data_IF_652877114819
#
_entry.id   IF_652877114819
#
_cell.length_a   1.000
_cell.length_b   1.000
_cell.length_c   1.000
_cell.angle_alpha   90.00
_cell.angle_beta   90.00
_cell.angle_gamma   90.00
#
_symmetry.space_group_name_H-M   'P 1'
#
loop_
_entity.id
_entity.type
_entity.pdbx_description
1 polymer ?
#
# COMPACT_ATOMS: atom_id res chain seq x y z
N UNK A 1 -29.73 -11.89 -28.61
CA UNK A 1 -29.48 -10.37 -28.08
C UNK A 1 -29.17 -10.12 -26.86
N UNK A 2 -28.68 -9.50 -26.50
CA UNK A 2 -28.27 -8.90 -24.92
C UNK A 2 -27.30 -7.36 -25.04
N UNK A 3 -27.47 -7.16 -23.86
CA UNK A 3 -26.34 -5.96 -23.90
C UNK A 3 -25.74 -5.60 -22.38
N UNK A 4 -24.85 -5.25 -22.10
CA UNK A 4 -23.96 -4.88 -20.53
C UNK A 4 -24.99 -5.12 -19.47
N UNK A 5 -24.69 -6.23 -18.63
CA UNK A 5 -25.42 -5.92 -17.06
C UNK A 5 -25.35 -4.77 -16.48
N UNK A 6 -24.31 -3.91 -16.62
CA UNK A 6 -24.48 -2.38 -16.36
C UNK A 6 -25.87 -1.53 -16.84
N UNK A 7 -26.31 -1.92 -18.27
CA UNK A 7 -26.86 -0.86 -18.82
C UNK A 7 -28.87 -1.33 -18.26
N UNK A 8 -28.86 -2.76 -17.77
CA UNK A 8 -30.52 -2.77 -17.51
C UNK A 8 -30.14 -2.61 -16.12
N UNK A 9 -28.72 -2.26 -15.28
CA UNK A 9 -29.09 -2.41 -14.09
C UNK A 9 -28.63 -0.42 -13.67
N UNK A 10 -28.79 0.19 -14.59
CA UNK A 10 -28.52 1.57 -14.37
C UNK A 10 -29.45 2.02 -14.16
N UNK A 11 -29.33 2.59 -12.95
CA UNK A 11 -30.73 3.76 -12.23
C UNK A 11 -31.40 4.72 -13.45
N UNK A 12 -32.44 4.11 -13.35
CA UNK A 12 -33.48 4.68 -14.68
C UNK A 12 -33.77 6.36 -14.65
N UNK A 13 -33.61 7.40 -13.37
CA UNK A 13 -33.90 8.19 -12.99
C UNK A 13 -32.16 8.96 -13.66
N UNK A 14 -31.28 8.13 -14.14
CA UNK A 14 -30.06 8.66 -14.72
C UNK A 14 -29.66 9.18 -16.09
N UNK A 15 -31.28 8.44 -16.79
CA UNK A 15 -31.38 8.62 -18.40
C UNK A 15 -32.27 9.73 -18.95
N UNK A 16 -33.25 9.07 -18.04
CA UNK A 16 -34.56 9.98 -18.38
C UNK A 16 -35.27 10.44 -16.71
N UNK A 17 -36.05 12.30 -17.02
CA UNK A 17 -35.81 12.61 -15.93
C UNK A 17 -37.10 12.24 -15.21
N UNK A 18 -37.81 11.30 -15.43
CA UNK A 18 -39.07 10.63 -14.38
C UNK A 18 -38.78 9.27 -14.12
N UNK A 19 -38.93 8.83 -13.12
CA UNK A 19 -38.69 8.12 -12.19
C UNK A 19 -39.70 6.26 -12.86
N UNK A 20 -38.48 6.27 -14.07
CA UNK A 20 -39.25 4.74 -14.37
C UNK A 20 -38.85 3.49 -13.57
N UNK A 21 -39.40 2.59 -13.19
CA UNK A 21 -39.07 1.49 -12.46
C UNK A 21 -37.71 0.40 -13.35
N UNK A 22 -37.01 -0.19 -12.44
CA UNK A 22 -35.47 -1.55 -13.30
C UNK A 22 -36.23 -2.16 -14.48
N UNK A 23 -37.44 -1.99 -14.77
CA UNK A 23 -38.18 -3.10 -15.43
C UNK A 23 -38.46 -2.30 -16.59
N UNK A 24 -38.57 -1.09 -17.08
CA UNK A 24 -38.74 -0.33 -18.01
C UNK A 24 -37.78 -0.60 -19.48
N UNK A 25 -36.20 -0.64 -18.82
CA UNK A 25 -35.71 -1.16 -19.81
C UNK A 25 -35.27 -1.95 -20.54
N UNK A 26 -36.23 -2.84 -19.52
CA UNK A 26 -36.00 -4.60 -19.84
C UNK A 26 -36.85 -4.83 -20.69
N UNK A 27 -38.08 -4.04 -20.53
CA UNK A 27 -39.64 -3.84 -21.49
C UNK A 27 -39.13 -3.19 -23.03
N UNK A 28 -38.37 -1.79 -22.77
CA UNK A 28 -38.32 -1.22 -23.86
C UNK A 28 -37.11 -1.88 -24.91
N UNK A 29 -36.39 -2.60 -24.35
CA UNK A 29 -35.65 -3.78 -24.70
C UNK A 29 -35.87 -5.13 -25.69
N UNK A 30 -37.04 -5.54 -24.81
CA UNK A 30 -37.30 -6.54 -25.57
C UNK A 30 -38.60 -6.24 -26.63
N UNK A 31 -39.55 -5.05 -26.46
CA UNK A 31 -40.20 -4.58 -27.50
C UNK A 31 -39.27 -4.17 -28.93
N UNK A 32 -37.56 -3.53 -28.36
CA UNK A 32 -37.16 -3.34 -29.25
C UNK A 32 -36.87 -4.87 -30.37
N UNK A 33 -36.32 -5.34 -29.64
CA UNK A 33 -35.50 -6.57 -30.10
C UNK A 33 -36.79 -7.37 -30.38
N UNK A 34 -38.30 -7.34 -30.29
CA UNK A 34 -38.89 -8.34 -31.16
C UNK A 34 -39.24 -7.24 -32.22
N UNK A 35 -39.35 -5.99 -32.26
CA UNK A 35 -39.65 -5.23 -33.48
C UNK A 35 -38.39 -5.66 -34.72
N UNK A 36 -37.36 -5.31 -33.84
CA UNK A 36 -36.46 -5.81 -35.41
C UNK A 36 -36.17 -7.02 -35.71
N UNK A 37 -35.58 -8.23 -34.98
CA UNK A 37 -36.36 -9.53 -35.41
C UNK A 37 -37.24 -9.37 -36.69
N UNK A 38 -38.74 -8.71 -36.15
CA UNK A 38 -39.59 -8.92 -37.36
C UNK A 38 -39.02 -8.22 -38.24
N UNK A 39 -38.25 -6.77 -38.26
CA UNK A 39 -38.70 -6.44 -39.13
C UNK A 39 -37.32 -6.44 -40.41
N UNK A 40 -36.14 -7.53 -39.94
CA UNK A 40 -35.44 -7.78 -40.23
C UNK A 40 -35.11 -9.52 -41.05
N UNK A 41 -36.45 -10.05 -40.18
CA UNK A 41 -36.45 -11.91 -40.65
C UNK A 41 -37.78 -12.09 -41.17
N UNK A 42 -38.80 -11.17 -40.56
CA UNK A 42 -40.48 -11.58 -40.93
C UNK A 42 -40.92 -13.01 -40.20
N UNK A 43 -41.17 -13.58 -40.94
CA UNK A 43 -42.01 -14.86 -40.66
C UNK A 43 -40.80 -15.96 -40.47
N UNK A 44 -39.75 -15.83 -40.75
CA UNK A 44 -38.78 -16.86 -40.15
C UNK A 44 -38.44 -16.84 -38.94
N UNK A 45 -39.05 -15.88 -38.03
CA UNK A 45 -38.74 -15.81 -36.97
C UNK A 45 -39.92 -17.04 -36.11
N UNK A 46 -39.42 -18.06 -36.06
CA UNK A 46 -40.43 -18.97 -35.35
C UNK A 46 -40.50 -19.27 -33.60
N UNK A 47 -39.51 -18.48 -33.04
CA UNK A 47 -39.36 -18.49 -32.16
C UNK A 47 -38.29 -17.54 -31.34
N UNK A 48 -38.44 -16.76 -30.38
CA UNK A 48 -37.96 -15.74 -29.35
C UNK A 48 -38.50 -16.15 -28.29
N UNK A 49 -37.39 -15.96 -27.32
CA UNK A 49 -37.75 -16.05 -25.66
C UNK A 49 -36.53 -15.31 -25.09
N UNK A 50 -37.39 -14.55 -24.19
CA UNK A 50 -36.52 -13.69 -22.94
C UNK A 50 -36.04 -14.92 -21.95
N UNK A 51 -34.59 -14.95 -21.32
CA UNK A 51 -33.92 -15.37 -20.15
C UNK A 51 -33.89 -14.71 -19.39
N UNK A 52 -34.47 -14.52 -18.44
CA UNK A 52 -34.30 -13.37 -16.92
C UNK A 52 -33.64 -14.18 -15.90
N UNK A 53 -33.15 -15.40 -15.81
CA UNK A 53 -32.91 -16.46 -14.54
C UNK A 53 -31.23 -16.12 -14.91
N UNK A 54 -30.56 -15.83 -15.70
CA UNK A 54 -29.31 -15.87 -16.19
C UNK A 54 -28.45 -14.36 -15.32
N UNK A 55 -26.86 -14.14 -15.69
CA UNK A 55 -26.47 -13.06 -14.95
C UNK A 55 -26.78 -11.89 -15.96
N UNK A 56 -26.87 -11.55 -16.74
CA UNK A 56 -27.66 -10.44 -17.38
C UNK A 56 -28.75 -10.98 -18.38
N UNK A 57 -29.57 -9.95 -18.19
CA UNK A 57 -30.73 -10.12 -19.61
C UNK A 57 -30.32 -10.67 -21.14
N UNK A 58 -30.99 -11.25 -21.64
CA UNK A 58 -31.17 -12.12 -23.05
C UNK A 58 -32.23 -12.29 -23.75
N UNK A 59 -32.09 -12.29 -25.06
CA UNK A 59 -33.03 -13.31 -25.71
C UNK A 59 -32.48 -14.05 -26.58
N UNK A 60 -32.97 -15.48 -26.82
CA UNK A 60 -32.81 -16.37 -27.65
C UNK A 60 -33.67 -15.87 -28.61
N UNK A 61 -33.39 -16.15 -30.10
CA UNK A 61 -33.98 -16.40 -31.45
C UNK A 61 -34.06 -16.70 -32.06
N UNK A 62 -34.49 -17.96 -32.50
CA UNK A 62 -34.61 -18.93 -33.68
C UNK A 62 -34.95 -18.44 -34.72
N UNK A 63 -34.31 -18.37 -35.86
CA UNK A 63 -34.56 -17.90 -37.37
C UNK A 63 -34.21 -18.99 -38.30
N UNK A 64 -35.11 -19.40 -39.16
CA UNK A 64 -35.95 -20.18 -40.17
C UNK A 64 -35.79 -19.84 -41.46
N UNK A 65 -34.42 -19.19 -42.51
CA UNK A 65 -34.64 -18.95 -43.56
C UNK A 65 -34.66 -19.92 -44.96
N UNK A 66 -36.23 -20.50 -44.57
CA UNK A 66 -36.62 -21.24 -45.99
C UNK A 66 -36.38 -20.08 -47.48
N UNK A 67 -36.17 -20.95 -48.13
CA UNK A 67 -35.76 -20.51 -49.48
C UNK A 67 -36.39 -21.56 -50.80
N UNK A 68 -36.80 -21.61 -51.66
CA UNK A 68 -37.12 -22.67 -52.87
C UNK A 68 -36.24 -22.20 -53.98
N UNK A 69 -35.39 -23.08 -53.90
CA UNK A 69 -34.25 -23.21 -54.47
C UNK A 69 -34.63 -24.03 -55.82
N UNK A 70 -34.56 -23.63 -57.06
CA UNK A 70 -34.14 -24.74 -58.66
C UNK A 70 -33.10 -25.42 -58.55
N UNK A 71 -33.09 -26.75 -58.64
CA UNK A 71 -31.60 -27.73 -59.13
C UNK A 71 -31.27 -27.76 -60.02
N UNK A 72 -30.87 -27.32 -60.91
CA UNK A 72 -29.96 -26.98 -62.30
C UNK A 72 -29.50 -28.16 -62.92
N UNK A 73 -29.54 -29.02 -64.05
CA UNK A 73 -28.61 -30.05 -64.23
C UNK A 73 -28.08 -29.83 -65.91
N UNK A 74 -26.72 -29.20 -65.66
CA UNK A 74 -26.25 -29.25 -67.29
C UNK A 74 -26.17 -30.28 -68.07
N UNK A 75 -26.48 -30.53 -68.97
CA UNK A 75 -26.21 -31.48 -70.53
C UNK A 75 -25.02 -31.12 -70.81
N UNK A 76 -23.96 -32.09 -70.55
CA UNK A 76 -22.67 -32.17 -70.85
C UNK A 76 -22.24 -32.19 -72.01
N UNK A 77 -23.41 -32.52 -73.05
CA UNK A 77 -22.92 -32.41 -74.74
C UNK A 77 -23.31 -31.21 -74.99
N UNK A 78 -24.63 -31.02 -74.62
CA UNK A 78 -25.58 -29.21 -75.30
C UNK A 78 -24.89 -28.22 -74.30
N UNK A 79 -24.63 -28.25 -73.17
CA UNK A 79 -23.81 -27.31 -72.61
C UNK A 79 -25.25 -26.39 -72.19
N UNK A 80 -26.40 -27.08 -72.07
CA UNK A 80 -27.87 -26.74 -71.75
C UNK A 80 -28.17 -27.16 -69.77
N UNK A 81 -28.29 -25.46 -69.19
CA UNK A 81 -28.89 -26.24 -67.89
C UNK A 81 -30.33 -26.41 -67.91
N UNK A 82 -31.12 -27.24 -67.55
CA UNK A 82 -32.45 -27.43 -67.37
C UNK A 82 -32.56 -27.73 -65.91
N UNK A 83 -33.62 -27.33 -65.52
CA UNK A 83 -34.42 -26.98 -63.94
C UNK A 83 -34.71 -28.78 -64.09
N UNK A 84 -34.48 -29.64 -62.71
CA UNK A 84 -34.65 -30.77 -62.65
C UNK A 84 -35.35 -31.24 -61.45
N UNK A 85 -35.71 -30.31 -60.28
CA UNK A 85 -36.33 -30.15 -59.19
C UNK A 85 -36.43 -29.41 -58.62
N UNK A 86 -37.63 -28.60 -57.70
CA UNK A 86 -37.36 -27.45 -56.77
C UNK A 86 -37.59 -28.25 -55.35
N UNK A 87 -36.64 -27.66 -54.49
CA UNK A 87 -36.35 -27.85 -52.82
C UNK A 87 -36.51 -27.06 -52.00
N UNK A 88 -37.04 -27.26 -51.16
CA UNK A 88 -36.95 -26.22 -50.04
C UNK A 88 -35.74 -26.63 -49.22
N UNK A 89 -34.90 -24.90 -49.50
CA UNK A 89 -33.54 -25.36 -48.51
C UNK A 89 -33.43 -24.04 -47.43
N UNK A 90 -32.47 -24.34 -46.44
CA UNK A 90 -32.42 -23.57 -45.82
C UNK A 90 -31.25 -22.38 -46.10
N UNK A 91 -30.94 -21.21 -47.04
CA UNK A 91 -30.74 -20.13 -47.30
C UNK A 91 -30.52 -19.00 -46.53
N UNK A 92 -29.49 -18.77 -45.32
CA UNK A 92 -28.99 -17.65 -44.49
C UNK A 92 -28.91 -16.58 -45.09
N UNK A 93 -28.28 -16.52 -46.49
CA UNK A 93 -27.61 -15.59 -47.05
C UNK A 93 -28.59 -14.83 -47.89
N UNK A 94 -30.48 -15.29 -47.57
CA UNK A 94 -31.55 -14.53 -47.89
C UNK A 94 -31.66 -13.20 -47.46
N UNK A 95 -31.43 -13.66 -46.26
CA UNK A 95 -31.10 -11.87 -45.62
C UNK A 95 -29.87 -11.00 -45.39
N UNK A 96 -30.43 -9.54 -45.94
CA UNK A 96 -29.13 -9.00 -46.32
C UNK A 96 -28.35 -8.42 -44.77
N UNK A 97 -28.81 -8.86 -44.01
CA UNK A 97 -28.19 -8.42 -42.42
C UNK A 97 -27.83 -9.74 -41.59
N UNK A 98 -27.59 -11.18 -42.77
CA UNK A 98 -26.75 -12.09 -42.48
C UNK A 98 -25.49 -12.05 -43.73
N UNK A 99 -25.61 -11.88 -44.90
CA UNK A 99 -25.27 -11.60 -45.54
C UNK A 99 -23.60 -10.46 -45.44
N UNK A 100 -23.94 -10.07 -44.95
CA UNK A 100 -22.60 -8.94 -44.30
C UNK A 100 -22.71 -8.51 -43.03
N UNK A 101 -21.62 -8.72 -42.24
CA UNK A 101 -21.86 -8.96 -40.68
C UNK A 101 -21.78 -7.51 -40.18
N UNK A 102 -21.08 -6.81 -40.73
CA UNK A 102 -20.77 -5.22 -40.64
C UNK A 102 -22.17 -4.52 -40.66
N UNK A 103 -22.59 -4.47 -41.65
CA UNK A 103 -24.16 -4.26 -42.01
C UNK A 103 -25.13 -4.50 -40.91
N UNK A 104 -25.25 -6.44 -40.71
CA UNK A 104 -26.22 -6.89 -39.39
C UNK A 104 -25.74 -5.36 -37.94
N UNK A 105 -24.39 -5.62 -37.46
CA UNK A 105 -24.10 -4.79 -36.18
C UNK A 105 -24.60 -3.13 -36.50
N UNK A 106 -24.86 -2.88 -37.93
CA UNK A 106 -24.98 -1.21 -37.88
C UNK A 106 -26.41 -1.21 -38.18
N UNK A 107 -27.60 -1.93 -38.59
CA UNK A 107 -28.79 -2.05 -38.70
C UNK A 107 -29.33 -2.33 -36.74
N UNK A 108 -28.52 -3.08 -36.13
CA UNK A 108 -28.76 -3.31 -34.61
C UNK A 108 -28.69 -2.12 -33.76
N UNK A 109 -27.06 -1.67 -34.16
CA UNK A 109 -27.09 -0.61 -33.26
C UNK A 109 -28.01 0.48 -33.54
N UNK A 110 -27.81 1.00 -34.76
CA UNK A 110 -28.97 2.03 -35.00
C UNK A 110 -30.51 2.09 -34.29
N UNK A 111 -30.79 0.76 -34.72
CA UNK A 111 -31.84 0.41 -34.17
C UNK A 111 -32.37 0.36 -32.45
N UNK A 112 -31.19 0.35 -31.92
CA UNK A 112 -31.15 0.28 -30.27
C UNK A 112 -30.53 2.02 -29.78
N UNK A 113 -30.07 2.39 -30.67
CA UNK A 113 -29.61 4.03 -30.78
C UNK A 113 -30.92 4.46 -29.73
N UNK A 114 -31.96 4.25 -29.98
CA UNK A 114 -33.32 5.19 -29.72
C UNK A 114 -33.58 4.77 -28.11
N UNK A 115 -33.27 3.47 -27.53
CA UNK A 115 -32.79 3.24 -25.87
C UNK A 115 -31.50 3.91 -25.74
N UNK A 116 -30.71 4.68 -26.11
CA UNK A 116 -29.53 4.81 -25.86
C UNK A 116 -28.48 3.73 -25.41
N UNK A 117 -28.66 2.40 -26.60
CA UNK A 117 -27.74 1.53 -26.92
C UNK A 117 -26.65 1.96 -27.89
N UNK A 118 -25.56 1.89 -27.85
CA UNK A 118 -24.79 2.08 -28.96
C UNK A 118 -24.07 1.19 -29.81
N UNK A 119 -23.50 1.03 -31.46
CA UNK A 119 -23.05 -0.06 -31.88
C UNK A 119 -21.78 -0.46 -31.22
N UNK A 120 -21.17 -1.73 -31.59
CA UNK A 120 -20.28 -2.01 -30.96
C UNK A 120 -19.34 -1.27 -31.89
N UNK A 121 -17.95 -1.26 -30.96
CA UNK A 121 -16.39 -0.62 -31.69
C UNK A 121 -16.49 -1.21 -33.45
N UNK A 122 -16.32 -0.45 -34.26
CA UNK A 122 -16.06 -0.56 -35.68
C UNK A 122 -14.79 -1.14 -36.29
N UNK A 123 -14.16 -1.98 -35.43
CA UNK A 123 -12.69 -2.70 -35.16
C UNK A 123 -12.36 -3.44 -36.64
N UNK A 124 -13.59 -3.31 -37.56
CA UNK A 124 -13.19 -4.02 -38.66
C UNK A 124 -12.99 -3.30 -39.87
N UNK A 125 -13.28 -1.92 -39.40
CA UNK A 125 -13.16 -0.79 -40.44
C UNK A 125 -11.48 -0.07 -40.44
N UNK A 126 -11.72 -0.21 -38.76
CA UNK A 126 -10.05 0.07 -38.11
C UNK A 126 -8.91 -0.69 -38.21
N UNK A 127 -9.12 -2.32 -38.51
CA UNK A 127 -8.33 -2.98 -39.82
C UNK A 127 -7.54 -2.83 -40.87
N UNK A 128 -9.03 -2.47 -41.57
CA UNK A 128 -9.04 -2.20 -43.12
C UNK A 128 -8.06 -0.52 -42.91
N UNK A 129 -8.02 0.50 -42.20
CA UNK A 129 -7.59 1.52 -42.21
C UNK A 129 -5.95 1.07 -42.14
N UNK A 130 -6.20 0.14 -41.04
CA UNK A 130 -4.37 0.16 -40.38
C UNK A 130 -3.71 -0.63 -41.56
N UNK A 131 -4.23 -1.35 -41.94
CA UNK A 131 -3.75 -2.69 -43.11
C UNK A 131 -3.49 -1.20 -44.14
N UNK A 132 -4.32 -0.50 -44.80
CA UNK A 132 -3.81 0.76 -45.94
C UNK A 132 -2.88 1.84 -45.37
N UNK A 133 -2.56 1.87 -44.05
CA UNK A 133 -1.56 2.59 -43.70
C UNK A 133 -0.34 2.28 -43.38
N UNK A 134 -0.75 0.57 -43.69
CA UNK A 134 0.74 0.18 -43.22
C UNK A 134 0.97 -0.50 -41.54
N UNK A 135 0.07 0.60 -40.94
CA UNK A 135 0.21 0.38 -39.62
C UNK A 135 -0.14 -1.23 -39.18
N UNK A 136 -0.21 -1.15 -37.66
CA UNK A 136 0.03 -2.56 -37.11
C UNK A 136 -1.47 -2.39 -36.65
N UNK A 137 -2.38 -3.72 -37.23
CA UNK A 137 -3.44 -3.70 -37.03
C UNK A 137 -4.08 -3.68 -35.43
N UNK A 138 -5.49 -3.71 -35.36
CA UNK A 138 -6.08 -4.01 -33.47
C UNK A 138 -6.35 -4.99 -33.54
N UNK A 139 -6.43 -6.10 -32.85
CA UNK A 139 -5.85 -7.52 -32.22
C UNK A 139 -7.44 -7.88 -32.70
N UNK A 140 -7.35 -9.16 -33.15
CA UNK A 140 -8.71 -8.94 -33.81
C UNK A 140 -8.99 -9.91 -32.08
N UNK A 141 -10.93 -9.87 -32.04
CA UNK A 141 -11.41 -9.93 -31.18
C UNK A 141 -11.88 -11.47 -31.32
N UNK A 142 -11.86 -12.66 -30.55
CA UNK A 142 -12.41 -13.68 -30.93
C UNK A 142 -13.20 -13.87 -30.14
N UNK A 143 -14.54 -14.54 -30.29
CA UNK A 143 -15.92 -15.25 -29.99
C UNK A 143 -15.44 -15.77 -28.61
N UNK A 144 -14.96 -15.89 -26.85
CA UNK A 144 -15.11 -17.08 -26.40
C UNK A 144 -16.86 -17.60 -25.68
N UNK A 145 -16.54 -19.02 -25.86
CA UNK A 145 -17.37 -19.83 -24.96
C UNK A 145 -17.93 -19.25 -23.58
N UNK A 146 -19.05 -19.10 -23.26
CA UNK A 146 -19.34 -19.06 -22.26
C UNK A 146 -18.69 -19.55 -21.02
N UNK A 147 -18.41 -20.89 -21.13
CA UNK A 147 -17.59 -21.97 -19.81
C UNK A 147 -16.57 -21.55 -20.33
N UNK A 148 -15.65 -21.32 -21.16
CA UNK A 148 -13.94 -20.35 -20.82
C UNK A 148 -14.33 -19.34 -20.97
N UNK A 149 -15.12 -18.27 -20.57
CA UNK A 149 -14.90 -16.96 -20.39
C UNK A 149 -15.14 -17.02 -18.85
N UNK A 150 -15.90 -17.90 -18.22
CA UNK A 150 -16.42 -17.83 -16.68
C UNK A 150 -15.26 -18.33 -16.41
N UNK A 151 -14.73 -19.95 -16.50
CA UNK A 151 -13.31 -20.15 -15.95
C UNK A 151 -11.87 -19.01 -16.21
N UNK A 152 -11.93 -18.50 -17.23
CA UNK A 152 -11.06 -17.38 -17.03
C UNK A 152 -11.08 -16.30 -16.30
N UNK A 153 -12.63 -16.26 -15.67
CA UNK A 153 -13.13 -15.12 -14.85
C UNK A 153 -12.60 -16.04 -13.34
N UNK A 154 -13.03 -17.12 -13.04
CA UNK A 154 -12.69 -17.50 -12.19
C UNK A 154 -11.15 -17.29 -11.53
N UNK A 155 -10.26 -17.96 -12.20
CA UNK A 155 -9.06 -17.41 -12.20
C UNK A 155 -7.96 -16.46 -11.68
N UNK A 156 -8.71 -15.50 -12.25
CA UNK A 156 -8.87 -14.26 -12.04
C UNK A 156 -9.06 -13.56 -10.53
N UNK A 157 -10.51 -14.19 -10.51
CA UNK A 157 -10.54 -13.79 -9.10
C UNK A 157 -9.88 -14.24 -8.10
N UNK A 158 -9.40 -16.10 -8.25
CA UNK A 158 -8.69 -16.72 -7.11
C UNK A 158 -7.52 -15.94 -7.21
N UNK A 159 -6.69 -15.61 -8.14
CA UNK A 159 -5.67 -14.95 -8.20
C UNK A 159 -5.70 -13.47 -7.87
N UNK A 160 -6.34 -12.94 -7.47
CA UNK A 160 -6.91 -11.97 -7.13
C UNK A 160 -7.36 -11.70 -5.15
N UNK A 161 -7.68 -12.58 -4.90
CA UNK A 161 -8.14 -13.17 -3.29
C UNK A 161 -6.64 -13.66 -3.04
N UNK A 162 -5.82 -14.64 -3.42
CA UNK A 162 -4.88 -14.36 -2.68
C UNK A 162 -3.85 -13.24 -2.88
N UNK A 163 -3.81 -12.49 -4.18
CA UNK A 163 -3.21 -11.22 -4.09
C UNK A 163 -3.00 -10.24 -2.52
N UNK A 164 -4.76 -10.21 -2.58
CA UNK A 164 -5.44 -9.21 -1.17
C UNK A 164 -5.03 -10.66 0.21
N UNK A 165 -5.35 -11.85 0.36
CA UNK A 165 -4.35 -12.60 1.36
C UNK A 165 -3.30 -11.93 1.61
N UNK A 166 -2.25 -12.53 0.43
CA UNK A 166 -1.12 -11.67 1.02
C UNK A 166 -0.66 -10.53 1.01
N UNK A 167 -1.48 -9.31 0.85
CA UNK A 167 -1.39 -7.73 1.30
C UNK A 167 -2.20 -7.60 2.53
N UNK A 168 -3.07 -8.58 3.04
CA UNK A 168 -3.36 -7.96 4.32
C UNK A 168 -2.75 -8.85 5.06
N UNK A 169 -1.71 -10.14 4.72
CA UNK A 169 -0.44 -10.47 6.01
C UNK A 169 0.46 -9.94 6.16
N UNK A 170 0.78 -8.61 4.72
CA UNK A 170 2.09 -7.66 5.11
C UNK A 170 1.25 -6.63 5.95
N UNK A 171 0.21 -6.19 5.61
CA UNK A 171 -0.09 -5.22 6.81
C UNK A 171 -0.27 -5.23 8.18
N UNK A 172 -0.47 -6.67 8.49
CA UNK A 172 -0.83 -6.85 9.46
C UNK A 172 0.42 -7.09 10.07
N UNK A 173 1.36 -8.05 9.63
CA UNK A 173 2.97 -8.21 9.58
C UNK A 173 3.21 -6.84 10.25
N UNK A 174 3.15 -5.91 9.53
CA UNK A 174 3.52 -4.00 9.69
C UNK A 174 3.16 -3.16 10.39
N UNK A 175 1.79 -4.13 10.91
CA UNK A 175 1.34 -3.37 12.53
C UNK A 175 1.41 -4.11 13.70
N UNK A 176 1.75 -5.37 13.81
CA UNK A 176 2.99 -5.95 14.50
C UNK A 176 4.01 -5.40 14.84
N UNK A 177 4.69 -5.03 13.93
CA UNK A 177 6.13 -4.80 13.98
C UNK A 177 6.36 -2.88 14.89
N UNK A 178 5.28 -2.16 14.15
CA UNK A 178 4.97 -1.00 14.98
C UNK A 178 3.95 -0.89 16.22
N UNK A 179 3.60 -1.79 16.49
CA UNK A 179 2.92 -1.90 17.82
C UNK A 179 3.63 -2.42 18.80
N UNK A 180 4.37 -2.98 18.47
CA UNK A 180 6.06 -4.20 19.40
C UNK A 180 6.88 -2.67 19.45
N UNK A 181 7.29 -1.99 18.31
CA UNK A 181 7.96 -0.97 18.44
C UNK A 181 7.58 0.56 19.42
N UNK A 182 6.21 0.52 19.17
CA UNK A 182 5.51 1.25 19.95
C UNK A 182 5.34 0.75 21.79
N UNK A 183 4.97 -0.01 22.01
CA UNK A 183 5.25 -1.05 23.55
C UNK A 183 6.46 -1.01 24.03
N UNK A 184 7.53 -1.62 23.13
CA UNK A 184 9.10 -1.48 23.67
C UNK A 184 9.40 -0.15 24.18
N UNK A 185 9.31 0.85 23.34
CA UNK A 185 9.92 2.16 23.33
C UNK A 185 9.08 3.17 24.50
N UNK A 186 7.84 2.88 24.88
CA UNK A 186 7.40 2.91 26.14
C UNK A 186 7.76 2.28 27.63
N UNK A 187 8.20 1.09 27.51
CA UNK A 187 8.72 0.41 28.26
C UNK A 187 9.82 0.98 28.56
N UNK A 188 10.81 0.93 27.51
CA UNK A 188 11.93 1.84 27.64
C UNK A 188 12.13 2.95 28.55
N UNK A 189 11.01 3.80 28.34
CA UNK A 189 10.89 5.71 28.42
C UNK A 189 10.16 5.55 29.89
N UNK A 190 9.44 4.53 30.37
CA UNK A 190 9.16 4.47 32.02
C UNK A 190 9.94 3.60 32.96
N UNK A 191 11.38 3.27 32.63
CA UNK A 191 12.47 2.03 32.87
C UNK A 191 12.32 0.97 33.43
N UNK A 192 11.34 0.36 32.70
CA UNK A 192 10.66 -1.07 32.74
C UNK A 192 11.97 -1.91 31.71
N UNK A 193 12.37 -1.85 30.90
CA UNK A 193 13.31 -2.06 29.93
C UNK A 193 14.58 -1.49 30.17
N UNK A 194 15.77 -2.57 30.07
CA UNK A 194 17.22 -1.89 29.93
C UNK A 194 17.42 -2.11 28.26
N UNK A 195 17.42 -0.81 27.98
CA UNK A 195 17.85 -0.80 26.37
C UNK A 195 19.53 -1.06 26.15
N UNK A 196 20.56 -1.86 26.80
CA UNK A 196 21.83 -2.06 27.00
C UNK A 196 22.08 -3.59 27.75
N UNK A 197 21.10 -4.36 28.24
CA UNK A 197 21.25 -5.23 28.27
C UNK A 197 21.92 -5.97 27.13
N UNK A 198 22.71 -7.07 27.32
CA UNK A 198 23.23 -7.72 25.94
C UNK A 198 22.13 -9.24 26.31
N UNK A 199 21.29 -9.04 25.85
CA UNK A 199 20.32 -10.58 25.25
C UNK A 199 20.71 -11.47 24.96
N UNK A 200 20.91 -12.80 24.45
CA UNK A 200 20.95 -13.70 23.46
C UNK A 200 19.79 -13.43 22.49
N UNK A 201 19.90 -13.00 20.96
CA UNK A 201 18.67 -13.34 20.00
C UNK A 201 17.68 -11.95 20.11
N UNK A 202 17.79 -10.83 21.24
CA UNK A 202 17.14 -10.02 21.05
C UNK A 202 15.87 -9.87 21.70
N UNK A 203 15.52 -10.83 23.14
CA UNK A 203 14.73 -10.89 23.77
C UNK A 203 15.15 -9.59 24.87
N UNK A 204 13.59 -8.49 25.29
CA UNK A 204 14.23 -7.58 26.06
C UNK A 204 14.54 -8.25 27.29
N UNK A 205 15.73 -7.39 28.24
CA UNK A 205 15.89 -7.53 29.50
C UNK A 205 14.98 -6.17 30.20
N UNK A 206 14.27 -7.09 31.19
CA UNK A 206 13.84 -6.08 32.48
C UNK A 206 14.46 -5.60 33.33
N UNK A 207 14.41 -4.43 33.52
CA UNK A 207 15.77 -3.41 34.78
C UNK A 207 15.03 -4.58 35.99
N UNK A 208 16.58 -4.31 36.92
CA UNK A 208 16.59 -4.99 38.07
C UNK A 208 15.20 -5.21 39.26
N UNK A 209 14.78 -5.94 39.62
CA UNK A 209 13.37 -5.42 40.01
C UNK A 209 12.31 -5.23 39.60
N UNK A 210 12.21 -5.30 38.15
CA UNK A 210 11.09 -4.97 37.88
C UNK A 210 10.61 -5.77 36.86
N UNK A 211 10.89 -7.18 37.05
CA UNK A 211 10.51 -8.51 36.02
C UNK A 211 8.86 -8.64 36.18
N UNK A 212 8.36 -8.57 37.48
CA UNK A 212 7.36 -8.70 36.90
C UNK A 212 6.10 -7.30 36.57
N UNK A 213 6.90 -6.11 36.36
CA UNK A 213 5.67 -5.22 35.82
C UNK A 213 5.09 -5.14 34.69
N UNK A 214 3.49 -5.05 34.61
CA UNK A 214 2.90 -5.19 33.86
C UNK A 214 3.53 -4.20 32.40
N UNK A 215 3.59 -3.91 32.49
CA UNK A 215 4.77 -2.59 31.50
C UNK A 215 5.45 -3.32 30.84
N UNK A 216 6.32 -4.37 31.39
CA UNK A 216 7.38 -5.08 31.16
C UNK A 216 6.86 -6.39 30.36
N UNK A 217 6.02 -6.74 30.99
CA UNK A 217 5.12 -8.41 30.29
C UNK A 217 4.70 -7.90 29.19
N UNK A 218 3.77 -6.65 28.89
CA UNK A 218 3.05 -5.80 27.86
C UNK A 218 3.82 -6.07 26.44
N UNK A 219 5.49 -5.15 26.80
CA UNK A 219 6.56 -4.88 25.83
C UNK A 219 6.88 -6.32 25.50
N UNK A 220 7.07 -7.23 26.58
CA UNK A 220 7.88 -8.63 26.09
C UNK A 220 6.40 -9.50 25.28
N UNK A 221 5.15 -9.61 25.71
CA UNK A 221 4.06 -9.99 24.51
C UNK A 221 4.13 -9.79 23.54
N UNK A 222 3.91 -8.13 22.99
CA UNK A 222 4.09 -7.94 21.87
C UNK A 222 5.48 -7.72 21.15
N UNK A 223 6.38 -8.19 21.77
CA UNK A 223 8.52 -8.30 21.22
C UNK A 223 8.02 -9.61 20.42
N UNK A 224 7.61 -10.94 21.44
CA UNK A 224 7.30 -12.04 21.04
C UNK A 224 6.26 -12.45 19.83
N UNK A 225 5.51 -11.32 19.74
CA UNK A 225 4.47 -11.14 18.53
C UNK A 225 5.37 -10.72 17.44
N UNK A 226 6.27 -9.67 17.65
CA UNK A 226 7.10 -9.18 16.13
C UNK A 226 8.20 -9.16 16.26
N UNK A 227 8.90 -10.40 16.46
CA UNK A 227 10.16 -10.31 16.59
C UNK A 227 11.45 -9.54 15.98
N UNK A 228 11.04 -8.67 14.26
CA UNK A 228 11.68 -7.80 13.52
C UNK A 228 11.05 -6.65 13.98
N UNK A 229 10.06 -6.09 15.04
CA UNK A 229 10.12 -4.56 15.53
C UNK A 229 10.86 -4.49 16.57
N UNK A 230 11.02 -5.94 17.37
CA UNK A 230 11.73 -5.77 18.66
C UNK A 230 13.43 -5.94 18.58
N UNK A 231 13.45 -6.50 17.25
CA UNK A 231 14.73 -6.63 16.78
C UNK A 231 15.25 -4.89 16.20
N UNK A 232 14.80 -4.27 15.51
CA UNK A 232 14.56 -2.83 15.27
C UNK A 232 14.68 -2.15 16.26
N UNK A 233 14.13 -1.84 16.81
CA UNK A 233 14.15 -0.96 17.96
C UNK A 233 15.60 -1.16 19.27
N UNK A 234 15.52 -2.73 19.22
CA UNK A 234 16.95 -2.97 20.13
C UNK A 234 18.08 -2.65 19.19
N UNK A 235 18.13 -2.21 17.94
CA UNK A 235 19.19 -1.96 16.88
C UNK A 235 19.24 -0.66 17.26
N UNK A 236 18.18 -0.05 17.19
CA UNK A 236 18.27 1.90 17.58
C UNK A 236 18.69 2.20 18.75
N UNK A 237 17.79 1.38 19.70
CA UNK A 237 18.53 2.00 20.89
C UNK A 237 19.89 1.93 20.87
N UNK A 238 20.08 0.17 21.18
CA UNK A 238 21.64 0.59 21.19
C UNK A 238 23.34 1.25 20.65
N UNK A 239 22.18 1.57 19.34
CA UNK A 239 23.31 2.86 18.25
C UNK A 239 22.71 4.13 19.54
N UNK A 240 21.91 4.61 19.71
CA UNK A 240 21.60 5.92 20.05
C UNK A 240 22.13 6.12 21.80
N UNK A 241 21.90 5.38 22.54
CA UNK A 241 22.77 4.98 24.05
C UNK A 241 24.05 4.82 23.97
N UNK A 242 24.18 3.75 22.92
CA UNK A 242 26.21 4.20 22.25
C UNK A 242 26.58 5.13 21.84
N UNK A 243 26.00 6.41 21.04
CA UNK A 243 26.40 7.54 20.90
C UNK A 243 26.35 8.49 21.99
N UNK A 244 25.49 8.47 22.86
CA UNK A 244 25.08 8.89 24.28
C UNK A 244 26.04 8.60 25.10
N UNK A 245 26.28 7.63 25.68
CA UNK A 245 27.43 7.33 26.48
C UNK A 245 28.83 7.74 25.87
N UNK A 246 29.36 7.60 24.54
CA UNK A 246 30.74 7.97 24.07
C UNK A 246 30.27 9.22 24.17
N UNK A 247 29.32 10.51 23.83
CA UNK A 247 29.71 11.69 24.16
C UNK A 247 29.59 11.99 25.36
N UNK A 248 29.17 11.58 26.29
CA UNK A 248 28.81 11.92 27.69
C UNK A 248 30.40 11.59 28.35
N UNK A 249 31.26 10.34 27.83
CA UNK A 249 32.12 10.03 28.24
C UNK A 249 33.33 11.20 27.93
N UNK A 250 33.14 11.25 26.70
CA UNK A 250 33.73 12.08 25.99
C UNK A 250 33.80 13.54 26.64
N UNK A 251 32.66 14.34 27.22
CA UNK A 251 31.97 15.60 28.04
C UNK A 251 32.64 15.22 29.27
N UNK A 252 32.83 14.42 30.07
CA UNK A 252 33.33 14.06 31.10
C UNK A 252 34.57 13.87 31.16
N UNK A 253 35.57 13.39 30.27
CA UNK A 253 36.91 13.38 30.12
C UNK A 253 37.34 14.95 30.05
N UNK A 254 37.05 15.72 29.12
CA UNK A 254 37.03 17.15 28.84
C UNK A 254 36.61 17.86 29.95
N UNK A 255 36.05 17.78 30.50
CA UNK A 255 35.39 18.19 32.32
C UNK A 255 37.03 17.97 32.83
N UNK A 256 37.11 16.47 33.34
CA UNK A 256 38.50 16.20 34.25
C UNK A 256 39.60 16.88 33.46
N UNK A 257 39.80 16.82 32.15
CA UNK A 257 41.04 17.56 31.45
C UNK A 257 41.20 18.77 31.97
N UNK A 258 39.90 20.10 32.05
CA UNK A 258 39.61 21.19 32.11
C UNK A 258 40.28 21.57 33.86
N UNK A 259 39.57 20.58 34.26
CA UNK A 259 39.76 20.90 35.98
C UNK A 259 41.55 20.46 36.41
N UNK A 260 42.11 19.29 35.25
CA UNK A 260 43.84 19.34 35.57
C UNK A 260 44.37 20.57 35.15
N UNK A 261 43.95 20.73 33.90
CA UNK A 261 44.59 21.93 33.23
C UNK A 261 44.79 23.38 34.07
N UNK A 262 43.21 23.75 34.74
CA UNK A 262 43.13 24.34 36.37
C UNK A 262 44.29 24.04 37.29
N UNK A 263 43.78 22.85 37.69
CA UNK A 263 45.23 22.64 38.86
C UNK A 263 46.48 22.88 38.25
N UNK A 264 47.04 22.72 37.16
CA UNK A 264 48.50 22.36 36.47
C UNK A 264 48.86 23.95 36.31
N UNK A 265 48.13 24.99 36.15
CA UNK A 265 48.05 26.20 35.93
C UNK A 265 48.58 26.96 37.49
N UNK A 266 47.37 26.41 38.13
CA UNK A 266 47.95 26.93 39.78
C UNK A 266 48.84 26.56 40.61
N UNK A 267 49.60 25.16 40.26
CA UNK A 267 51.16 24.76 40.17
C UNK A 267 51.87 25.58 39.94
N UNK A 268 51.79 25.89 38.92
CA UNK A 268 53.13 26.77 38.01
C UNK A 268 53.18 28.48 38.29
N UNK A 269 52.09 28.70 39.02
CA UNK A 269 51.71 30.30 39.87
C UNK A 269 52.47 30.01 40.97
N UNK A 270 52.36 29.07 41.48
CA UNK A 270 52.56 28.87 43.17
C UNK A 270 54.04 28.36 42.97
N UNK A 271 54.83 27.61 41.95
CA UNK A 271 56.13 27.59 41.45
C UNK A 271 56.94 28.91 41.52
N UNK A 272 56.17 29.78 40.21
CA UNK A 272 56.88 31.18 39.81
C UNK A 272 56.64 32.08 41.39
N UNK A 273 56.10 32.39 41.81
CA UNK A 273 55.97 32.79 43.17
C UNK A 273 56.98 32.35 44.19
N UNK A 274 57.00 31.04 44.39
CA UNK A 274 58.32 30.43 44.77
C UNK A 274 59.60 30.68 44.67
N UNK A 275 59.70 31.08 43.11
CA UNK A 275 61.22 31.36 42.20
C UNK A 275 61.68 32.59 42.52
N UNK A 276 60.17 33.66 42.75
CA UNK A 276 60.29 34.93 43.15
C UNK A 276 60.41 35.04 44.33
N UNK A 277 60.33 34.58 45.66
CA UNK A 277 60.68 34.26 46.76
C UNK A 277 62.50 33.73 46.75
N UNK A 278 62.63 32.84 46.42
CA UNK A 278 63.81 32.05 46.37
C UNK A 278 64.64 33.09 45.99
N UNK A 279 64.39 33.99 44.79
CA UNK A 279 64.97 35.33 43.61
C UNK A 279 65.58 36.46 44.92
N UNK A 280 64.51 36.17 45.94
CA UNK A 280 64.58 37.39 47.05
C UNK A 280 65.32 37.17 48.41
N UNK A 281 65.50 35.66 48.37
CA UNK A 281 66.25 35.41 49.26
C UNK A 281 67.92 35.56 49.37
N UNK A 282 68.17 36.32 48.24
CA UNK A 282 69.46 36.91 48.52
C UNK A 282 69.57 37.99 49.04
N UNK A 283 68.27 39.17 49.48
CA UNK A 283 68.64 40.21 50.37
C UNK A 283 67.57 40.00 51.38
N UNK A 284 67.82 40.16 51.98
CA UNK A 284 66.66 40.06 53.32
C UNK A 284 65.90 39.18 53.70
N UNK A 285 65.79 37.89 54.65
CA UNK A 285 65.35 37.29 55.23
C UNK A 285 63.93 37.87 55.87
N UNK A 286 64.09 38.59 56.42
CA UNK A 286 63.42 39.26 57.84
C UNK A 286 61.85 39.10 57.55
N UNK A 287 61.90 40.40 56.14
CA UNK A 287 60.22 40.09 55.54
C UNK A 287 59.71 39.43 54.89
N UNK A 288 60.22 38.77 54.72
CA UNK A 288 58.96 37.30 53.65
C UNK A 288 58.94 36.37 54.42
N UNK A 289 59.37 35.96 56.04
CA UNK A 289 58.48 34.76 56.86
C UNK A 289 56.97 35.22 57.37
N UNK A 290 56.72 36.39 57.47
CA UNK A 290 55.72 36.72 58.00
C UNK A 290 54.26 36.90 56.63
N UNK A 291 54.60 36.31 55.46
CA UNK A 291 53.45 36.22 54.44
C UNK A 291 53.63 34.86 54.09
N UNK A 292 54.36 34.16 54.66
CA UNK A 292 53.79 32.44 54.58
C UNK A 292 52.41 32.06 54.97
N UNK A 293 52.06 32.39 56.17
CA UNK A 293 50.50 31.73 56.58
C UNK A 293 49.60 32.09 55.98
N UNK A 294 49.51 33.47 55.63
CA UNK A 294 48.63 33.94 54.32
C UNK A 294 48.70 33.04 52.79
N UNK A 295 49.71 32.72 52.75
CA UNK A 295 50.05 32.04 51.24
C UNK A 295 49.60 30.49 51.70
N UNK A 296 50.23 29.76 52.97
CA UNK A 296 49.33 28.44 53.56
C UNK A 296 47.76 28.65 53.51
N UNK A 297 47.45 29.77 53.70
CA UNK A 297 46.17 29.74 53.90
C UNK A 297 44.78 30.25 52.81
N UNK A 298 45.82 30.70 51.74
CA UNK A 298 45.29 30.28 50.10
C UNK A 298 45.27 29.35 49.49
N UNK A 299 46.41 28.50 49.64
CA UNK A 299 46.26 27.29 49.19
C UNK A 299 45.39 26.56 49.55
N UNK A 300 45.19 26.24 51.25
CA UNK A 300 44.14 25.36 51.63
C UNK A 300 42.67 26.06 51.23
N UNK A 301 42.49 27.06 51.20
CA UNK A 301 41.21 28.04 50.48
C UNK A 301 41.24 27.06 49.05
N UNK A 302 42.04 27.34 48.04
CA UNK A 302 42.19 26.72 46.60
C UNK A 302 41.69 25.51 46.94
N UNK A 303 43.14 24.50 47.56
CA UNK A 303 42.80 22.85 47.91
C UNK A 303 41.16 22.42 48.02
N UNK A 304 40.37 23.20 49.29
CA UNK A 304 38.96 23.13 49.62
C UNK A 304 38.18 23.51 48.55
N UNK A 305 38.41 24.85 48.12
CA UNK A 305 37.44 24.85 46.85
C UNK A 305 37.54 24.20 45.53
N UNK A 306 39.00 23.37 45.47
CA UNK A 306 38.68 21.92 43.99
C UNK A 306 38.31 20.86 44.90
N UNK A 307 38.24 20.59 45.85
CA UNK A 307 37.71 19.75 47.07
C UNK A 307 36.34 19.47 46.97
N UNK A 308 35.41 20.64 47.18
CA UNK A 308 33.96 21.37 47.31
C UNK A 308 33.60 21.28 45.89
N UNK A 309 34.25 21.33 44.92
CA UNK A 309 33.19 20.65 44.12
C UNK A 309 32.92 19.20 43.64
N UNK A 310 33.52 18.42 44.79
CA UNK A 310 33.26 16.52 44.58
C UNK A 310 31.98 16.51 45.67
N UNK A 311 31.72 17.66 46.96
CA UNK A 311 30.59 17.21 47.91
C UNK A 311 29.40 18.26 47.62
N UNK A 312 29.80 19.11 47.43
CA UNK A 312 28.42 19.57 46.34
C UNK A 312 27.54 18.93 45.36
N UNK A 313 28.26 17.96 44.60
CA UNK A 313 27.26 17.06 43.61
C UNK A 313 26.62 15.95 44.10
N UNK A 314 26.89 15.94 45.57
CA UNK A 314 26.40 14.18 46.35
C UNK A 314 24.62 15.09 47.38
N UNK A 315 25.33 15.81 47.87
CA UNK A 315 23.96 17.11 48.05
C UNK A 315 22.70 17.33 47.44
N UNK A 316 23.21 17.67 45.98
CA UNK A 316 22.07 18.01 45.22
C UNK A 316 21.13 17.26 44.63
N UNK A 317 21.82 15.52 44.52
CA UNK A 317 20.88 14.49 44.79
C UNK A 317 19.92 14.19 45.94
N UNK A 318 20.25 14.84 46.75
CA UNK A 318 19.43 14.16 48.07
C UNK A 318 18.41 14.92 48.25
N UNK A 319 18.28 16.34 47.63
CA UNK A 319 16.84 17.86 48.16
C UNK A 319 16.02 17.78 47.06
N UNK A 320 15.94 16.88 46.22
CA UNK A 320 14.72 16.58 45.05
C UNK A 320 13.76 15.31 45.58
N UNK A 321 13.75 14.65 46.65
CA UNK A 321 12.87 13.72 47.20
C UNK A 321 12.43 14.39 48.04
N UNK A 322 11.48 15.37 48.40
CA UNK A 322 10.55 15.62 49.42
C UNK A 322 10.16 17.34 49.32
N UNK A 323 9.26 16.66 48.55
CA UNK A 323 7.84 17.90 48.47
C UNK A 323 6.92 16.90 47.47
N UNK A 324 6.48 16.51 47.75
CA UNK A 324 4.50 16.39 46.92
C UNK A 324 4.19 15.69 47.76
N UNK A 325 3.61 15.42 49.28
CA UNK A 325 2.38 14.99 49.79
C UNK A 325 1.56 16.14 50.70
N UNK A 326 0.82 16.88 50.13
CA UNK A 326 -0.47 17.19 50.67
C UNK A 326 -1.31 18.09 49.68
N UNK A 327 -2.27 17.77 48.86
CA UNK A 327 -2.99 18.28 48.52
C UNK A 327 -4.00 17.99 47.09
#
# INVERSE_FOLDING_TARGET
MTANKKWFDADPTAVFSEGVEQHQRISDFEERSIAWLKDAFGDDVIHARADLDEEAYHIHAVIMPRVQVEMTRTDKKTGEKKVIATRQMLQPSKFDVIKEYEHAQDSVGDWFSEIGLDRGERRKEAYREAVAKGETPPAKRIHSKTRDWRRKKDLKLTKRERDLETRLAAVEEKAAEAEAIIEITEAVSQGAVDPVAQNAEGALAPVKGREQDEVFLRAQRHAQRSPKGASRIAKAFRRGWGAMFERARKEALARVNADFRAANKTLEEVRGLLAKIGGTLGADLSGNISKLPDLARRLKMTISAGNISYERSTESRKNKNNDNTDG
#
